data_IF_883559095280
#
_entry.id   IF_883559095280
#
_cell.length_a   1.000
_cell.length_b   1.000
_cell.length_c   1.000
_cell.angle_alpha   90.00
_cell.angle_beta   90.00
_cell.angle_gamma   90.00
#
_symmetry.space_group_name_H-M   'P 1'
#
loop_
_entity.id
_entity.type
_entity.pdbx_description
1 polymer ?
#
# COMPACT_ATOMS: atom_id res chain seq x y z
N UNK A 1 10.02 21.40 -7.22
CA UNK A 1 9.95 20.50 -6.21
C UNK A 1 10.77 20.92 -4.72
N UNK A 2 11.84 21.31 -4.85
CA UNK A 2 12.53 22.00 -4.10
C UNK A 2 12.14 23.04 -2.69
N UNK A 3 10.95 24.03 -3.43
CA UNK A 3 10.69 24.82 -2.18
C UNK A 3 9.48 23.93 -1.64
N UNK A 4 8.67 23.35 -2.22
CA UNK A 4 7.84 22.67 -1.26
C UNK A 4 8.37 21.20 -0.29
N UNK A 5 9.95 20.79 -0.66
CA UNK A 5 10.65 20.15 0.39
C UNK A 5 11.40 20.52 1.46
N UNK A 6 11.49 21.62 1.10
CA UNK A 6 12.38 22.36 2.03
C UNK A 6 12.10 22.21 3.70
N UNK A 7 13.28 21.80 4.39
CA UNK A 7 13.15 21.14 5.69
C UNK A 7 12.18 20.66 5.87
N UNK A 8 11.10 19.83 5.59
CA UNK A 8 10.32 19.06 5.20
C UNK A 8 10.29 17.71 6.62
N UNK A 9 10.02 17.49 7.39
CA UNK A 9 10.11 15.95 8.43
C UNK A 9 9.51 15.04 7.76
N UNK A 10 8.12 15.30 6.61
CA UNK A 10 7.47 14.46 6.25
C UNK A 10 6.99 14.46 4.78
N UNK A 11 6.91 13.69 3.81
CA UNK A 11 6.56 13.73 3.12
C UNK A 11 5.64 12.92 2.01
N UNK A 12 4.22 13.42 1.46
CA UNK A 12 3.31 12.29 1.15
C UNK A 12 3.22 12.66 -0.13
N UNK A 13 4.01 11.62 -1.36
CA UNK A 13 4.20 11.39 -2.64
C UNK A 13 2.83 10.84 -3.08
N UNK A 14 1.70 11.46 -3.14
CA UNK A 14 0.54 11.51 -4.04
C UNK A 14 0.34 11.55 -5.46
N UNK A 15 0.85 12.27 -6.08
CA UNK A 15 1.03 12.80 -7.68
C UNK A 15 1.97 12.20 -8.03
N UNK A 16 1.51 11.48 -9.05
CA UNK A 16 2.14 10.54 -10.03
C UNK A 16 0.97 10.31 -11.65
N UNK A 17 1.96 10.25 -12.40
CA UNK A 17 1.33 9.82 -13.89
C UNK A 17 0.50 8.97 -14.10
N UNK A 18 -1.17 8.91 -13.89
CA UNK A 18 -1.84 8.33 -14.29
C UNK A 18 -2.34 7.53 -15.83
N UNK A 19 -2.25 6.08 -15.71
CA UNK A 19 -2.51 5.29 -17.22
C UNK A 19 -3.49 6.19 -18.02
N UNK A 20 -3.09 6.63 -19.08
CA UNK A 20 -4.01 7.30 -19.95
C UNK A 20 -4.19 5.73 -21.17
N UNK A 21 -5.09 6.10 -21.71
CA UNK A 21 -5.33 5.09 -23.00
C UNK A 21 -4.59 4.98 -23.48
N UNK A 22 -4.17 3.80 -23.77
CA UNK A 22 -3.06 3.17 -25.41
C UNK A 22 -1.80 3.50 -24.61
N UNK A 23 -1.42 3.69 -23.33
CA UNK A 23 0.04 3.76 -22.90
C UNK A 23 0.20 2.07 -22.46
N UNK A 24 0.97 1.78 -22.65
CA UNK A 24 1.73 0.46 -22.47
C UNK A 24 2.43 0.18 -20.87
N UNK A 25 2.74 -0.78 -20.35
CA UNK A 25 3.08 -0.56 -19.20
C UNK A 25 4.27 0.30 -18.87
N UNK A 26 5.35 -0.14 -19.82
CA UNK A 26 6.71 0.65 -19.79
C UNK A 26 6.44 1.80 -20.39
N UNK A 27 5.66 2.41 -20.39
CA UNK A 27 5.68 3.86 -20.76
C UNK A 27 5.21 4.63 -19.55
N UNK A 28 4.51 4.21 -19.03
CA UNK A 28 3.76 4.61 -17.52
C UNK A 28 4.88 4.23 -16.26
N UNK A 29 5.33 3.52 -16.60
CA UNK A 29 7.09 3.10 -15.60
C UNK A 29 8.11 4.06 -16.11
N UNK A 30 8.00 4.92 -17.26
CA UNK A 30 9.58 5.46 -17.38
C UNK A 30 8.91 6.63 -17.53
N UNK A 31 7.63 7.12 -17.51
CA UNK A 31 7.20 8.59 -17.33
C UNK A 31 6.99 8.67 -15.52
N UNK A 32 6.72 7.53 -14.53
CA UNK A 32 6.98 7.85 -13.43
C UNK A 32 8.38 7.88 -12.83
N UNK A 33 9.09 7.15 -13.26
CA UNK A 33 10.73 7.12 -12.73
C UNK A 33 11.08 8.27 -12.81
N UNK A 34 10.86 8.83 -14.26
CA UNK A 34 11.12 11.00 -14.23
C UNK A 34 10.93 11.54 -13.19
N UNK A 35 9.50 11.38 -12.87
CA UNK A 35 8.96 12.63 -11.81
C UNK A 35 9.73 11.71 -10.13
N UNK A 36 9.47 10.61 -10.40
CA UNK A 36 10.43 10.41 -8.61
C UNK A 36 11.36 9.95 -8.86
N UNK A 37 12.99 10.38 -9.92
CA UNK A 37 13.63 10.69 -9.95
C UNK A 37 14.14 12.23 -9.53
N UNK A 38 13.33 13.11 -10.14
CA UNK A 38 13.57 14.27 -9.78
C UNK A 38 13.06 14.73 -7.81
N UNK A 39 12.09 14.45 -7.45
CA UNK A 39 11.31 13.99 -6.07
C UNK A 39 12.35 13.80 -5.31
N UNK A 40 12.94 12.57 -5.52
CA UNK A 40 14.24 12.17 -4.57
C UNK A 40 14.87 12.77 -4.72
N UNK A 41 15.66 13.31 -6.11
CA UNK A 41 16.69 14.76 -5.96
C UNK A 41 16.77 15.86 -4.96
N UNK A 42 15.43 16.56 -5.05
CA UNK A 42 14.69 17.50 -4.23
C UNK A 42 15.01 17.62 -2.65
N UNK A 43 14.17 15.85 -2.26
CA UNK A 43 14.16 15.45 -1.30
C UNK A 43 16.11 15.43 -0.78
N UNK A 44 16.50 14.84 -1.22
CA UNK A 44 17.75 14.39 -0.87
C UNK A 44 19.15 15.90 -0.69
N UNK A 45 18.36 17.28 -1.62
CA UNK A 45 19.06 18.35 -1.64
C UNK A 45 18.58 19.14 -0.48
N UNK A 46 17.28 19.43 -0.42
CA UNK A 46 16.60 20.28 0.80
C UNK A 46 15.95 19.62 1.63
N UNK A 47 15.13 18.63 1.64
CA UNK A 47 14.49 18.21 3.05
C UNK A 47 15.73 17.64 4.19
N UNK A 48 15.13 17.65 5.42
CA UNK A 48 15.43 17.14 6.53
C UNK A 48 16.45 16.03 6.32
N UNK A 49 17.33 15.10 6.92
CA UNK A 49 17.95 13.60 6.37
C UNK A 49 17.26 12.62 7.46
N UNK A 50 16.19 13.00 8.14
CA UNK A 50 15.78 12.24 8.66
C UNK A 50 14.43 11.72 8.17
N UNK A 51 13.73 12.75 7.10
CA UNK A 51 12.89 12.84 6.21
C UNK A 51 12.02 11.46 6.35
N UNK A 52 10.76 11.49 7.26
CA UNK A 52 10.09 10.03 6.35
C UNK A 52 8.86 10.17 5.23
N UNK A 53 9.32 9.28 4.10
CA UNK A 53 8.57 9.46 2.59
C UNK A 53 7.54 8.23 2.76
N UNK A 54 6.57 8.90 2.47
CA UNK A 54 5.19 7.49 2.04
C UNK A 54 4.77 7.75 0.60
N UNK A 55 5.00 6.65 -0.21
CA UNK A 55 4.67 6.87 -1.69
C UNK A 55 2.91 6.23 -1.78
N UNK A 56 2.13 7.12 -2.31
CA UNK A 56 0.82 6.33 -2.66
C UNK A 56 0.96 6.45 -4.39
N UNK A 57 1.51 7.64 -4.87
CA UNK A 57 1.13 7.67 -6.51
C UNK A 57 1.48 6.02 -7.10
N UNK A 58 0.64 5.73 -7.77
CA UNK A 58 1.14 4.58 -8.24
C UNK A 58 2.47 4.68 -9.83
N UNK A 59 2.66 3.48 -9.88
CA UNK A 59 3.16 2.20 -8.91
C UNK A 59 3.74 2.48 -7.85
N UNK A 60 2.94 2.26 -6.46
CA UNK A 60 3.82 2.70 -5.38
C UNK A 60 5.33 2.34 -4.73
N UNK A 61 5.55 0.96 -5.22
CA UNK A 61 6.49 0.51 -4.53
C UNK A 61 7.96 0.86 -5.61
N UNK A 62 7.41 0.63 -6.27
CA UNK A 62 8.51 1.08 -8.12
C UNK A 62 8.99 2.61 -7.86
N UNK A 63 8.31 3.29 -7.43
CA UNK A 63 8.37 5.06 -7.68
C UNK A 63 8.99 5.54 -5.82
N UNK A 64 8.48 4.44 -4.69
CA UNK A 64 9.68 4.60 -3.30
C UNK A 64 10.52 3.88 -4.15
N UNK A 65 10.94 3.02 -4.50
CA UNK A 65 12.68 2.70 -4.47
C UNK A 65 13.24 3.48 -5.78
N UNK A 66 12.49 3.94 -6.82
CA UNK A 66 13.48 5.16 -7.12
C UNK A 66 13.52 6.46 -6.66
N UNK A 67 12.59 6.83 -5.76
CA UNK A 67 13.00 7.88 -4.67
C UNK A 67 14.03 8.02 -3.93
N UNK A 68 14.01 6.29 -3.19
CA UNK A 68 14.85 6.32 -2.42
C UNK A 68 16.77 6.38 -3.08
N UNK A 69 16.92 6.09 -4.80
CA UNK A 69 18.33 5.75 -5.12
C UNK A 69 18.34 7.24 -5.29
N UNK A 70 17.63 7.86 -5.62
CA UNK A 70 18.12 9.32 -5.95
C UNK A 70 18.04 10.52 -4.84
N UNK A 71 17.95 9.58 -3.55
CA UNK A 71 18.05 10.24 -2.04
C UNK A 71 19.30 9.73 -1.47
N UNK A 72 20.77 9.71 -1.94
CA UNK A 72 21.44 8.69 -1.06
C UNK A 72 21.70 9.10 0.44
N UNK A 73 21.68 10.84 0.32
CA UNK A 73 21.87 11.09 1.98
C UNK A 73 20.56 11.19 3.55
N UNK A 74 19.56 10.26 2.49
CA UNK A 74 18.27 10.21 3.70
C UNK A 74 18.30 8.61 3.91
N UNK A 75 18.43 8.05 4.82
CA UNK A 75 18.12 6.27 5.25
C UNK A 75 17.41 5.68 4.22
N UNK A 76 17.58 4.60 3.72
CA UNK A 76 16.33 3.88 2.61
C UNK A 76 15.22 3.95 3.37
N UNK A 77 15.27 3.09 4.65
CA UNK A 77 14.33 2.57 5.56
C UNK A 77 12.92 3.94 5.57
N UNK A 78 13.42 5.11 5.31
CA UNK A 78 12.54 6.30 5.89
C UNK A 78 11.78 6.45 4.29
N UNK A 79 12.20 5.71 3.35
CA UNK A 79 10.99 5.35 2.27
C UNK A 79 10.23 4.26 1.92
N UNK A 80 8.57 4.41 1.95
CA UNK A 80 8.00 3.72 2.59
C UNK A 80 6.86 3.86 1.01
N UNK A 81 6.30 2.49 0.45
CA UNK A 81 5.01 2.38 -0.08
C UNK A 81 3.79 2.11 0.14
N UNK A 82 2.92 2.60 0.20
CA UNK A 82 1.34 2.43 0.86
C UNK A 82 0.60 1.43 0.43
N UNK A 83 0.96 0.19 1.17
CA UNK A 83 -0.04 -0.71 1.03
C UNK A 83 -0.93 -0.55 2.15
N UNK A 84 -0.88 0.11 3.49
CA UNK A 84 -2.14 0.67 4.30
C UNK A 84 -3.92 0.26 4.02
N UNK A 85 -3.69 0.96 2.43
CA UNK A 85 -5.16 0.67 2.25
C UNK A 85 -5.32 -1.06 2.51
N UNK A 86 -5.19 -1.65 1.17
CA UNK A 86 -4.67 -2.88 1.22
C UNK A 86 -5.03 -3.64 2.70
N UNK A 87 -4.50 -3.48 3.47
CA UNK A 87 -4.35 -4.29 4.95
C UNK A 87 -5.74 -3.50 5.12
N UNK A 88 -6.30 -2.35 5.15
CA UNK A 88 -7.71 -1.98 5.72
C UNK A 88 -9.00 -3.15 4.99
N UNK A 89 -8.87 -3.09 3.46
CA UNK A 89 -9.31 -4.15 2.89
C UNK A 89 -9.08 -5.55 3.47
N UNK A 90 -8.45 -6.18 4.01
CA UNK A 90 -8.27 -7.43 4.07
C UNK A 90 -8.76 -7.38 5.40
N UNK A 91 -9.00 -6.57 6.46
CA UNK A 91 -9.40 -6.32 8.04
C UNK A 91 -10.56 -6.19 8.03
N UNK A 92 -11.21 -5.59 7.08
CA UNK A 92 -12.60 -5.56 6.97
C UNK A 92 -13.33 -6.64 6.30
N UNK A 93 -12.77 -7.19 5.33
CA UNK A 93 -13.28 -8.97 4.84
C UNK A 93 -13.30 -9.39 5.87
N UNK A 94 -11.91 -10.09 6.37
CA UNK A 94 -11.98 -10.93 7.70
C UNK A 94 -13.24 -10.49 8.81
N UNK A 95 -12.96 -9.24 9.21
CA UNK A 95 -13.82 -8.81 10.39
C UNK A 95 -15.50 -8.86 9.82
N UNK A 96 -15.91 -9.00 8.43
CA UNK A 96 -17.07 -9.50 7.60
C UNK A 96 -17.67 -10.99 8.11
N UNK A 97 -16.38 -11.72 7.32
CA UNK A 97 -16.60 -13.15 7.47
C UNK A 97 -16.77 -13.77 9.17
N UNK A 98 -15.79 -12.96 9.86
CA UNK A 98 -16.23 -13.36 11.85
C UNK A 98 -17.08 -12.96 12.05
N UNK A 99 -18.32 -11.66 11.55
CA UNK A 99 -19.26 -11.35 12.33
C UNK A 99 -18.74 -10.45 13.57
N UNK A 100 -17.69 -9.60 13.56
CA UNK A 100 -16.60 -8.71 14.19
C UNK A 100 -16.72 -7.33 14.16
N UNK A 101 -16.12 -6.67 15.31
CA UNK A 101 -15.98 -5.18 14.40
C UNK A 101 -14.43 -5.10 14.28
N UNK A 102 -14.13 -3.87 13.32
CA UNK A 102 -12.98 -4.18 12.30
C UNK A 102 -11.78 -4.15 13.61
N UNK A 103 -12.07 -3.34 14.26
CA UNK A 103 -10.72 -2.75 15.54
C UNK A 103 -10.37 -4.16 16.30
N UNK A 104 -11.15 -5.46 16.18
CA UNK A 104 -11.30 -6.61 16.65
C UNK A 104 -9.64 -7.42 16.25
N UNK A 105 -10.04 -7.16 14.54
CA UNK A 105 -9.28 -7.65 14.10
C UNK A 105 -7.38 -7.41 13.73
N UNK A 106 -6.47 -8.03 14.39
CA UNK A 106 -5.14 -7.49 14.26
C UNK A 106 -3.99 -8.47 13.62
N UNK A 107 -2.83 -7.90 13.56
CA UNK A 107 -1.80 -8.90 12.61
C UNK A 107 -1.94 -9.40 10.89
N UNK A 108 -2.87 -8.73 10.93
CA UNK A 108 -3.33 -8.65 9.14
C UNK A 108 -1.84 -8.07 8.67
N UNK A 109 -1.09 -8.68 7.45
CA UNK A 109 -0.21 -8.60 6.76
C UNK A 109 -0.70 -8.58 5.23
N UNK A 110 0.10 -7.25 4.74
CA UNK A 110 0.09 -7.58 3.27
C UNK A 110 1.27 -7.73 2.42
N UNK A 111 1.74 -8.88 1.70
CA UNK A 111 2.81 -8.72 1.07
C UNK A 111 2.80 -8.64 -0.36
N UNK A 112 3.91 -8.26 -0.69
CA UNK A 112 4.66 -8.10 -2.21
C UNK A 112 4.23 -6.19 -2.17
N UNK A 113 3.97 -6.14 -3.91
CA UNK A 113 3.18 -4.91 -4.46
C UNK A 113 2.23 -4.47 -4.43
N UNK A 114 1.63 -2.89 -4.39
CA UNK A 114 0.73 -2.99 -4.40
C UNK A 114 0.12 -2.64 -5.88
N UNK A 115 -0.26 -4.30 -6.08
CA UNK A 115 -1.04 -4.42 -7.06
C UNK A 115 -1.90 -5.56 -7.13
N UNK A 116 -2.38 -6.16 -8.23
CA UNK A 116 -3.05 -7.73 -8.29
C UNK A 116 -2.52 -8.52 -7.90
N UNK A 117 -1.52 -8.41 -7.68
CA UNK A 117 -0.17 -9.55 -7.15
C UNK A 117 0.08 -9.05 -6.16
N UNK A 118 -0.34 -8.34 -4.96
CA UNK A 118 -0.35 -8.56 -3.67
C UNK A 118 -0.71 -9.84 -2.99
N UNK A 119 -0.05 -10.37 -1.98
CA UNK A 119 -0.57 -11.50 -1.08
C UNK A 119 -1.28 -10.91 0.82
N UNK A 120 -2.36 -10.97 0.91
CA UNK A 120 -3.16 -10.74 2.06
C UNK A 120 -3.00 -12.03 2.63
N UNK A 121 -2.19 -11.57 4.11
CA UNK A 121 -2.05 -13.43 5.00
C UNK A 121 -2.75 -12.65 5.67
N UNK A 122 -3.26 -13.77 6.10
CA UNK A 122 -4.14 -13.85 7.54
C UNK A 122 -3.58 -14.93 8.42
N UNK A 123 -2.56 -15.08 8.35
CA UNK A 123 -1.97 -16.55 9.17
C UNK A 123 -1.46 -16.47 10.44
N UNK A 124 -1.26 -15.01 10.32
CA UNK A 124 -0.82 -14.33 11.95
C UNK A 124 -1.90 -13.66 12.27
N UNK A 125 -3.20 -13.72 12.00
CA UNK A 125 -4.27 -12.36 12.25
C UNK A 125 -5.00 -13.19 13.30
N UNK A 126 -5.48 -11.92 14.64
CA UNK A 126 -6.01 -12.56 15.54
C UNK A 126 -7.33 -11.76 15.13
N UNK A 127 -8.24 -12.39 16.08
CA UNK A 127 -9.21 -10.98 16.45
C UNK A 127 -10.40 -11.64 17.56
N UNK A 128 -10.94 -11.15 18.44
CA UNK A 128 -11.57 -10.56 19.61
C UNK A 128 -12.75 -11.12 19.32
N UNK A 129 -13.18 -12.58 20.05
CA UNK A 129 -14.59 -12.86 19.82
C UNK A 129 -15.02 -13.16 21.02
N UNK A 130 -16.45 -12.75 21.47
CA UNK A 130 -17.03 -13.07 22.43
C UNK A 130 -15.74 -12.73 23.66
N UNK A 131 -14.95 -11.95 23.62
CA UNK A 131 -14.04 -11.09 24.58
C UNK A 131 -12.84 -11.84 24.78
N UNK A 132 -12.29 -12.81 23.86
CA UNK A 132 -11.29 -13.75 23.59
C UNK A 132 -11.31 -13.57 22.41
N UNK A 133 -9.62 -13.08 22.60
CA UNK A 133 -8.48 -13.49 21.31
C UNK A 133 -8.06 -15.07 20.76
N UNK A 134 -8.65 -15.08 19.57
CA UNK A 134 -8.28 -15.76 18.92
C UNK A 134 -7.44 -15.95 17.06
N UNK A 135 -7.11 -17.04 16.64
CA UNK A 135 -6.69 -16.66 15.53
C UNK A 135 -7.53 -17.27 14.76
N UNK A 136 -7.62 -16.09 13.71
CA UNK A 136 -8.17 -15.92 12.81
C UNK A 136 -8.63 -17.26 11.41
N UNK A 137 -7.16 -17.77 10.99
CA UNK A 137 -6.97 -19.26 10.50
C UNK A 137 -8.03 -20.13 11.45
N UNK A 138 -8.16 -20.19 12.39
CA UNK A 138 -8.65 -21.04 13.25
C UNK A 138 -10.29 -20.92 13.81
N UNK A 139 -10.39 -19.27 13.95
CA UNK A 139 -12.00 -19.19 13.67
C UNK A 139 -12.94 -19.19 12.81
N UNK A 140 -12.36 -19.27 11.57
CA UNK A 140 -12.74 -18.93 10.23
C UNK A 140 -13.15 -20.46 9.82
N UNK A 141 -11.61 -21.07 10.09
CA UNK A 141 -11.99 -22.94 9.79
C UNK A 141 -12.37 -23.08 8.48
N UNK A 142 -11.71 -22.38 7.42
CA UNK A 142 -11.72 -22.22 6.19
C UNK A 142 -10.56 -22.18 5.52
N UNK A 143 -9.52 -22.61 5.04
CA UNK A 143 -8.70 -23.14 4.42
C UNK A 143 -8.79 -22.66 2.92
N UNK A 144 -9.78 -22.90 1.93
CA UNK A 144 -9.66 -22.47 1.00
C UNK A 144 -10.41 -21.45 1.10
N UNK A 145 -10.91 -20.89 1.76
CA UNK A 145 -11.73 -18.69 1.58
C UNK A 145 -10.21 -18.53 1.66
N UNK A 146 -9.58 -18.69 2.87
CA UNK A 146 -8.16 -17.34 3.00
C UNK A 146 -7.50 -17.96 1.82
N UNK A 147 -6.86 -18.86 1.37
CA UNK A 147 -6.78 -19.07 -0.18
C UNK A 147 -6.76 -18.15 -1.23
N UNK A 148 -8.39 -18.57 -1.67
CA UNK A 148 -8.43 -17.99 -2.86
C UNK A 148 -9.50 -16.71 -2.22
N UNK A 149 -10.77 -17.06 -2.12
CA UNK A 149 -12.54 -16.06 -2.69
C UNK A 149 -11.27 -14.76 -1.62
N UNK A 150 -10.95 -14.59 -0.17
CA UNK A 150 -10.26 -13.79 0.29
C UNK A 150 -9.57 -12.83 0.01
N UNK A 151 -8.27 -13.45 -0.66
CA UNK A 151 -7.00 -13.22 -1.55
C UNK A 151 -7.63 -12.35 -2.66
N UNK A 152 -8.52 -12.83 -3.38
CA UNK A 152 -8.98 -12.15 -4.63
C UNK A 152 -9.92 -11.17 -4.36
N UNK A 153 -10.85 -10.71 -3.73
CA UNK A 153 -11.51 -10.11 -3.07
C UNK A 153 -10.74 -8.73 -2.51
N UNK A 154 -9.59 -9.03 -1.77
CA UNK A 154 -8.84 -7.95 -1.43
C UNK A 154 -8.09 -6.79 -2.99
N UNK A 155 -8.07 -8.20 -3.47
CA UNK A 155 -7.20 -7.89 -4.71
C UNK A 155 -8.09 -7.06 -5.96
N UNK A 156 -9.26 -7.24 -5.94
CA UNK A 156 -10.11 -6.24 -6.60
C UNK A 156 -11.12 -5.47 -5.87
N UNK A 157 -10.86 -5.00 -5.12
CA UNK A 157 -11.73 -4.55 -4.10
C UNK A 157 -12.07 -2.84 -4.79
N UNK A 158 -10.57 -2.37 -5.16
CA UNK A 158 -10.53 -1.52 -6.06
C UNK A 158 -11.62 -0.87 -7.46
N UNK A 159 -11.52 -2.44 -7.91
CA UNK A 159 -12.07 -1.74 -9.05
C UNK A 159 -13.88 -2.19 -9.03
N UNK A 160 -14.10 -3.17 -7.72
CA UNK A 160 -15.08 -2.96 -7.01
C UNK A 160 -16.16 -2.02 -6.79
N UNK A 161 -15.00 -1.04 -5.98
CA UNK A 161 -15.95 0.06 -5.79
C UNK A 161 -15.61 1.13 -6.48
N UNK A 162 -15.20 1.29 -8.01
CA UNK A 162 -14.79 2.29 -9.39
C UNK A 162 -16.38 1.62 -9.83
N UNK A 163 -16.71 0.31 -9.98
CA UNK A 163 -18.12 0.18 -10.74
C UNK A 163 -18.72 0.72 -9.68
N UNK A 164 -19.03 0.48 -8.31
CA UNK A 164 -20.42 0.59 -7.56
C UNK A 164 -20.64 2.21 -7.40
N UNK A 165 -18.89 3.33 -7.97
CA UNK A 165 -19.59 4.69 -7.81
C UNK A 165 -19.65 5.25 -9.40
N UNK A 166 -19.81 4.08 -10.23
CA UNK A 166 -20.28 4.66 -11.75
C UNK A 166 -18.81 5.63 -11.77
N UNK A 167 -17.95 5.54 -11.59
CA UNK A 167 -16.46 6.64 -12.13
C UNK A 167 -15.14 5.69 -12.72
#
# INVERSE_FOLDING_TARGET
>A
PEEAFKDVAAAFLVGAMPRKEGMERKDLLAANVRIFKEQGQALDKVARKDVKVLVVGNPANTNALICSKYAPSIPKENFTAMTRLDQNRAQSQLAAKLGVPVKDVKKVIIWGNHSSTQFPDASNAVATIGGVEKSVPAAINDEEFLKSAFVTTVQKRGAAVIAARKM
#
